data_IF_574170644538
#
_entry.id   IF_574170644538
#
_cell.length_a   1.000
_cell.length_b   1.000
_cell.length_c   1.000
_cell.angle_alpha   90.00
_cell.angle_beta   90.00
_cell.angle_gamma   90.00
#
_symmetry.space_group_name_H-M   'P 1'
#
loop_
_entity.id
_entity.type
_entity.pdbx_description
1 polymer ?
#
# COMPACT_ATOMS: atom_id res chain seq x y z
N UNK A 1 7.59 21.29 19.02
CA UNK A 1 7.52 19.80 18.17
C UNK A 1 6.45 19.02 18.18
N UNK A 2 6.02 18.53 16.90
CA UNK A 2 4.45 17.74 17.29
C UNK A 2 5.15 16.37 17.25
N UNK A 3 4.42 15.45 18.28
CA UNK A 3 4.60 14.00 18.39
C UNK A 3 3.42 12.92 18.33
N UNK A 4 3.29 12.32 17.31
CA UNK A 4 2.07 11.04 16.97
C UNK A 4 2.82 10.25 18.12
N UNK A 5 1.12 9.89 18.54
CA UNK A 5 1.22 8.56 19.40
C UNK A 5 0.00 7.90 18.60
N UNK A 6 0.85 6.43 18.25
CA UNK A 6 -0.52 5.76 17.98
C UNK A 6 -1.14 4.80 18.49
N UNK A 7 -2.06 4.03 18.82
CA UNK A 7 -2.65 2.74 19.20
C UNK A 7 -3.59 2.04 18.92
N UNK A 8 -4.28 1.04 18.71
CA UNK A 8 -5.18 0.51 18.46
C UNK A 8 -5.93 -0.94 19.89
N UNK A 9 -6.82 -0.87 20.28
CA UNK A 9 -7.47 -1.59 21.17
C UNK A 9 -7.28 -0.13 23.12
N UNK A 10 -8.04 -1.21 23.96
CA UNK A 10 -8.16 -0.10 25.19
C UNK A 10 -6.96 0.32 25.87
N UNK A 11 -5.81 -0.96 25.87
CA UNK A 11 -4.43 -0.63 26.71
C UNK A 11 -3.59 -0.37 26.22
N UNK A 12 -3.74 -0.14 24.72
CA UNK A 12 -2.67 1.01 23.83
C UNK A 12 -3.32 2.06 23.86
N UNK A 13 -4.68 3.01 24.07
CA UNK A 13 -4.80 3.91 24.11
C UNK A 13 -4.48 4.43 25.40
N UNK A 14 -5.18 3.75 26.31
CA UNK A 14 -4.84 4.36 27.80
C UNK A 14 -3.19 5.01 27.89
N UNK A 15 -2.26 3.72 27.67
CA UNK A 15 -0.74 4.00 27.31
C UNK A 15 -0.30 5.28 26.51
N UNK A 16 -1.42 5.60 25.47
CA UNK A 16 -1.05 6.87 24.58
C UNK A 16 -1.53 7.85 25.39
N UNK A 17 -2.64 7.44 26.02
CA UNK A 17 -3.01 8.98 26.80
C UNK A 17 -1.67 9.12 27.97
N UNK A 18 -1.90 8.35 28.57
CA UNK A 18 -0.41 8.59 29.69
C UNK A 18 0.83 9.27 29.44
N UNK A 19 1.55 8.90 28.29
CA UNK A 19 2.26 9.45 27.38
C UNK A 19 2.26 10.36 26.99
N UNK A 20 1.13 10.99 26.72
CA UNK A 20 0.53 11.89 26.22
C UNK A 20 0.71 13.30 27.16
N UNK A 21 -0.24 13.12 28.06
CA UNK A 21 -0.12 13.55 29.84
C UNK A 21 1.74 13.74 30.55
N UNK A 22 2.15 12.84 30.13
CA UNK A 22 3.52 12.64 30.62
C UNK A 22 4.72 13.26 29.64
N UNK A 23 4.89 13.31 28.56
CA UNK A 23 5.85 13.88 27.36
C UNK A 23 6.17 15.12 27.74
N UNK A 24 5.00 16.38 28.11
CA UNK A 24 5.12 17.82 28.14
C UNK A 24 5.72 18.35 29.45
N UNK A 25 6.28 17.46 30.75
CA UNK A 25 6.80 17.45 31.51
C UNK A 25 8.58 17.39 31.34
N UNK A 26 8.56 16.40 30.52
CA UNK A 26 9.97 16.11 30.19
C UNK A 26 10.46 17.63 29.68
N UNK A 27 9.78 17.78 28.46
CA UNK A 27 10.10 19.08 27.44
C UNK A 27 8.85 19.69 27.10
N UNK A 28 8.56 20.92 27.80
CA UNK A 28 7.48 21.71 27.21
C UNK A 28 7.53 22.07 25.84
N UNK A 29 8.23 22.20 24.88
CA UNK A 29 8.38 22.30 23.44
C UNK A 29 8.21 20.72 23.04
N UNK A 30 7.34 19.92 23.36
CA UNK A 30 7.01 18.48 23.20
C UNK A 30 5.07 19.00 23.21
N UNK A 31 4.79 18.83 22.07
CA UNK A 31 3.53 18.71 21.80
C UNK A 31 2.69 17.27 21.57
N UNK A 32 2.38 16.51 22.21
CA UNK A 32 1.77 15.13 21.87
C UNK A 32 0.54 15.30 21.55
N UNK A 33 -0.14 14.18 20.08
CA UNK A 33 -1.30 14.54 19.48
C UNK A 33 -1.38 12.55 19.67
N UNK A 34 -2.49 12.42 20.00
CA UNK A 34 -3.61 11.39 20.47
C UNK A 34 -5.17 11.21 19.71
N UNK A 35 -5.15 10.53 18.57
CA UNK A 35 -6.42 10.72 17.68
C UNK A 35 -7.91 10.32 18.47
N UNK A 36 -7.69 9.65 19.83
CA UNK A 36 -8.73 9.36 20.69
C UNK A 36 -9.30 10.46 21.31
N UNK A 37 -8.74 12.10 21.43
CA UNK A 37 -9.09 13.18 22.07
C UNK A 37 -8.58 14.37 20.74
N UNK A 38 -7.83 13.99 20.06
CA UNK A 38 -7.78 15.29 19.29
C UNK A 38 -8.23 15.48 17.75
N UNK A 39 -9.25 14.01 17.63
CA UNK A 39 -10.50 14.00 15.99
C UNK A 39 -11.80 14.56 17.01
N UNK A 40 -12.50 15.68 16.42
CA UNK A 40 -13.70 15.99 16.68
C UNK A 40 -14.91 15.06 15.78
N UNK A 41 -15.86 14.54 16.48
CA UNK A 41 -16.90 13.95 16.31
C UNK A 41 -17.53 14.55 14.41
N UNK A 42 -17.46 14.02 14.01
CA UNK A 42 -18.10 14.36 12.44
C UNK A 42 -16.78 14.77 11.62
N UNK A 43 -15.83 14.82 11.51
CA UNK A 43 -14.72 15.63 11.06
C UNK A 43 -14.05 13.84 10.09
N UNK A 44 -13.68 14.21 9.21
CA UNK A 44 -13.24 13.19 8.49
C UNK A 44 -12.00 12.45 8.80
N UNK A 45 -11.68 11.64 9.98
CA UNK A 45 -10.48 11.35 11.02
C UNK A 45 -9.18 10.78 10.24
N UNK A 46 -9.60 10.16 9.12
CA UNK A 46 -8.66 9.83 8.07
C UNK A 46 -7.38 10.64 7.63
N UNK A 47 -8.25 11.93 7.05
CA UNK A 47 -7.84 12.93 6.57
C UNK A 47 -7.19 14.04 7.29
N UNK A 48 -7.42 14.23 8.51
CA UNK A 48 -7.07 14.91 9.90
C UNK A 48 -5.73 14.17 10.55
N UNK A 49 -6.27 12.76 10.46
CA UNK A 49 -4.70 12.33 10.60
C UNK A 49 -3.63 12.27 9.81
N UNK A 50 -4.19 12.04 8.26
CA UNK A 50 -3.07 11.79 7.37
C UNK A 50 -2.12 13.75 7.44
N UNK A 51 -3.04 14.43 7.80
CA UNK A 51 -2.69 15.85 7.57
C UNK A 51 -1.38 16.38 8.82
N UNK A 52 -1.98 15.44 9.76
CA UNK A 52 -1.38 15.91 10.97
C UNK A 52 -0.55 14.87 11.35
N UNK A 53 -0.34 13.94 10.88
CA UNK A 53 0.92 13.19 10.41
C UNK A 53 2.14 13.93 9.54
N UNK A 54 2.05 14.77 8.43
CA UNK A 54 3.01 15.52 7.72
C UNK A 54 3.11 16.64 8.69
N UNK A 55 2.88 17.36 9.50
CA UNK A 55 3.06 18.01 10.67
C UNK A 55 4.22 17.57 11.99
N UNK A 56 4.13 16.02 11.92
CA UNK A 56 4.66 15.84 13.27
C UNK A 56 6.15 15.50 12.70
N UNK A 57 6.77 15.36 13.42
CA UNK A 57 8.20 15.17 13.80
C UNK A 57 8.85 13.76 14.31
N UNK A 58 8.16 13.38 14.93
CA UNK A 58 8.74 11.52 15.56
C UNK A 58 7.25 11.17 16.29
N UNK A 59 7.24 9.75 15.97
CA UNK A 59 6.11 9.06 16.18
C UNK A 59 6.24 7.69 16.98
N UNK A 60 5.58 7.83 18.12
CA UNK A 60 5.25 6.45 18.74
C UNK A 60 4.31 5.84 18.69
N UNK A 61 4.50 4.37 18.62
CA UNK A 61 3.47 3.37 18.66
C UNK A 61 3.77 2.39 19.44
N UNK A 62 1.88 2.66 20.05
CA UNK A 62 2.37 1.82 21.96
C UNK A 62 1.54 0.00 21.38
N UNK A 63 2.43 -0.74 21.06
CA UNK A 63 2.26 -2.11 21.47
C UNK A 63 2.12 -2.87 22.14
N UNK A 64 1.18 -3.86 22.35
CA UNK A 64 0.79 -5.01 23.03
C UNK A 64 0.94 -6.11 22.12
N UNK A 65 0.93 -7.63 22.98
CA UNK A 65 0.71 -8.81 22.07
C UNK A 65 -0.36 -9.10 21.48
N UNK A 66 -1.47 -8.22 21.77
CA UNK A 66 -2.81 -8.32 21.08
C UNK A 66 -2.49 -7.20 19.88
N UNK A 67 -2.28 -6.32 19.71
CA UNK A 67 -2.22 -5.30 18.78
C UNK A 67 -1.28 -5.03 18.07
N UNK A 68 -0.07 -6.25 17.91
CA UNK A 68 1.17 -5.90 17.21
C UNK A 68 1.32 -6.01 15.62
N UNK A 69 -0.10 -7.41 15.54
CA UNK A 69 -0.19 -7.75 14.13
C UNK A 69 -1.96 -6.69 13.91
N UNK A 70 -2.10 -5.97 14.28
CA UNK A 70 -3.04 -4.92 13.68
C UNK A 70 -2.95 -3.98 12.81
N UNK A 71 -3.82 -4.57 11.45
CA UNK A 71 -3.69 -3.85 10.27
C UNK A 71 -2.94 -1.94 10.68
N UNK A 72 -3.86 -1.57 11.37
CA UNK A 72 -3.58 -0.05 11.69
C UNK A 72 -2.38 0.65 12.35
N UNK A 73 -1.69 0.16 13.16
CA UNK A 73 -0.46 0.19 13.42
C UNK A 73 0.87 -0.18 12.17
N UNK A 74 0.67 -1.44 11.54
CA UNK A 74 1.13 -1.44 10.55
C UNK A 74 1.32 -0.17 9.48
N UNK A 75 0.02 0.07 9.18
CA UNK A 75 -0.46 1.09 8.24
C UNK A 75 0.30 2.72 8.58
N UNK A 76 -0.11 3.06 9.90
CA UNK A 76 0.79 4.25 10.63
C UNK A 76 1.78 4.24 10.21
N UNK A 77 2.51 3.26 10.62
CA UNK A 77 3.97 2.81 11.01
C UNK A 77 4.43 3.13 9.90
N UNK A 78 4.08 2.67 8.71
CA UNK A 78 4.41 2.75 7.30
C UNK A 78 4.32 4.31 6.40
N UNK A 79 3.04 4.77 7.10
CA UNK A 79 2.64 6.38 6.28
C UNK A 79 3.68 6.95 7.01
N UNK A 80 3.66 6.72 8.52
CA UNK A 80 4.73 8.03 9.25
C UNK A 80 6.35 7.68 8.64
N UNK A 81 6.75 6.40 8.52
CA UNK A 81 8.37 6.14 8.23
C UNK A 81 8.50 7.10 6.86
N UNK A 82 7.43 7.09 5.69
CA UNK A 82 7.45 7.30 4.62
C UNK A 82 7.49 9.37 4.62
N UNK A 83 6.92 9.56 5.26
CA UNK A 83 6.75 10.81 5.64
C UNK A 83 8.00 11.67 6.69
N UNK A 84 8.32 10.56 7.42
CA UNK A 84 9.52 11.36 8.64
C UNK A 84 10.64 10.69 8.42
N UNK A 85 10.37 10.20 7.59
CA UNK A 85 12.62 9.27 7.44
C UNK A 85 12.36 7.99 8.71
N UNK A 86 13.47 6.98 8.50
CA UNK A 86 13.04 5.98 9.10
C UNK A 86 13.59 6.07 10.49
N UNK A 87 14.22 7.40 11.06
CA UNK A 87 14.73 7.39 12.00
C UNK A 87 13.90 8.16 13.11
N UNK A 88 12.27 8.18 12.94
CA UNK A 88 11.77 8.98 13.45
C UNK A 88 10.45 8.34 14.45
N UNK A 89 10.46 6.86 14.31
CA UNK A 89 9.36 6.29 14.64
C UNK A 89 10.33 5.26 15.76
N UNK A 90 9.28 5.47 17.10
CA UNK A 90 9.70 4.48 18.10
C UNK A 90 8.85 3.55 18.66
N UNK A 91 8.59 1.85 17.94
CA UNK A 91 7.48 0.70 18.67
C UNK A 91 8.11 1.33 20.66
N UNK A 92 6.54 1.18 21.32
CA UNK A 92 6.64 1.50 22.67
C UNK A 92 5.99 0.54 23.19
N UNK A 93 6.31 -0.93 24.06
CA UNK A 93 6.23 -2.06 24.07
C UNK A 93 5.51 -2.41 25.18
N UNK A 94 4.43 -2.68 25.52
CA UNK A 94 3.74 -2.32 26.73
C UNK A 94 3.90 -3.87 27.62
N UNK A 95 3.67 -5.09 27.12
CA UNK A 95 3.20 -6.69 27.86
C UNK A 95 4.26 -7.40 26.88
N UNK A 96 5.20 -7.19 26.49
CA UNK A 96 6.31 -7.91 25.78
C UNK A 96 7.58 -7.70 25.78
N UNK A 97 8.45 -8.12 25.64
CA UNK A 97 10.22 -8.19 25.41
C UNK A 97 10.01 -7.78 24.08
N UNK A 98 11.08 -6.92 23.17
CA UNK A 98 11.25 -6.77 22.31
C UNK A 98 11.62 -7.68 20.97
N UNK A 99 12.45 -9.61 21.86
CA UNK A 99 11.88 -10.30 20.86
C UNK A 99 11.28 -10.95 20.49
N UNK A 100 9.87 -10.45 21.15
CA UNK A 100 8.41 -11.27 20.81
C UNK A 100 7.72 -10.15 19.66
N UNK A 101 8.28 -8.98 19.45
CA UNK A 101 7.57 -8.00 18.50
C UNK A 101 8.10 -9.03 16.82
N UNK A 102 6.84 -8.81 16.36
CA UNK A 102 6.82 -9.35 14.88
C UNK A 102 6.10 -8.55 13.86
N UNK A 103 6.47 -8.35 12.72
CA UNK A 103 6.08 -7.44 11.42
C UNK A 103 7.08 -6.67 11.06
N UNK A 104 6.11 -5.67 10.57
CA UNK A 104 6.94 -4.75 9.90
C UNK A 104 7.60 -3.39 10.57
N UNK A 105 7.36 -3.59 11.96
CA UNK A 105 7.77 -2.44 12.97
C UNK A 105 8.83 -3.34 13.58
N UNK A 106 9.63 -4.29 13.33
CA UNK A 106 10.88 -4.34 13.54
C UNK A 106 12.40 -4.24 12.78
N UNK A 107 11.87 -3.28 12.07
CA UNK A 107 12.55 -2.77 11.24
C UNK A 107 13.21 -1.18 12.03
N UNK A 108 12.50 -1.23 13.03
CA UNK A 108 12.74 -0.09 13.97
C UNK A 108 12.92 0.22 15.22
N UNK A 109 13.57 0.76 15.83
CA UNK A 109 14.50 0.34 17.14
C UNK A 109 13.23 0.69 18.59
N UNK A 110 12.73 -0.79 19.01
CA UNK A 110 11.77 -0.47 19.79
C UNK A 110 12.76 -0.35 20.97
N UNK A 111 11.64 0.20 21.93
CA UNK A 111 11.30 0.79 23.05
C UNK A 111 10.72 0.29 24.48
N UNK A 112 11.65 -0.76 24.92
CA UNK A 112 10.96 -2.05 26.16
C UNK A 112 10.43 -0.89 27.30
N UNK A 113 9.06 -0.53 27.47
CA UNK A 113 8.21 0.07 28.72
C UNK A 113 8.79 -0.08 29.97
N UNK A 114 9.22 -1.52 30.31
CA UNK A 114 9.49 -1.73 31.41
C UNK A 114 10.78 -1.57 32.06
N UNK A 115 11.81 -1.24 30.96
CA UNK A 115 13.67 -0.68 30.80
C UNK A 115 13.18 0.83 30.99
N UNK A 116 13.57 1.08 32.48
CA UNK A 116 13.56 2.54 32.10
C UNK A 116 14.96 3.31 31.67
N UNK A 117 15.91 2.50 31.35
CA UNK A 117 17.25 2.99 30.48
C UNK A 117 16.64 2.85 29.25
N UNK A 118 15.99 2.31 28.60
CA UNK A 118 15.47 1.90 27.06
C UNK A 118 14.24 3.65 26.98
N UNK A 119 13.67 3.27 27.97
CA UNK A 119 12.88 5.03 27.50
C UNK A 119 13.42 6.27 28.34
N UNK A 120 14.27 6.30 28.91
CA UNK A 120 15.18 6.82 28.50
C UNK A 120 16.02 7.45 27.49
N UNK A 121 16.09 6.48 26.74
CA UNK A 121 17.03 6.61 25.50
C UNK A 121 15.83 7.46 24.51
N UNK A 122 14.75 6.82 24.61
CA UNK A 122 13.67 6.99 23.62
C UNK A 122 13.41 9.01 23.68
N UNK A 123 13.03 9.20 24.99
CA UNK A 123 12.98 10.43 25.62
C UNK A 123 14.49 11.53 24.86
N UNK A 124 15.04 10.83 25.30
CA UNK A 124 16.61 11.96 24.82
C UNK A 124 16.51 12.04 23.06
N UNK A 125 16.00 10.74 22.14
CA UNK A 125 16.05 10.91 21.07
C UNK A 125 15.29 12.04 20.56
N UNK A 126 13.50 11.88 21.47
CA UNK A 126 12.72 12.96 21.28
C UNK A 126 13.38 14.64 21.19
N UNK A 127 13.69 14.96 22.69
CA UNK A 127 14.04 15.87 23.09
C UNK A 127 15.64 16.67 21.95
N UNK A 128 16.34 15.54 21.09
CA UNK A 128 17.70 16.00 20.02
C UNK A 128 16.66 16.35 18.76
N UNK A 129 15.31 15.56 18.84
CA UNK A 129 14.30 15.85 17.28
C UNK A 129 14.01 17.53 17.73
N UNK A 130 14.13 17.96 19.26
CA UNK A 130 13.59 19.18 19.17
C UNK A 130 13.95 20.59 19.09
N UNK A 131 13.34 21.67 18.52
CA UNK A 131 14.39 23.22 18.20
C UNK A 131 14.67 23.80 19.82
N UNK A 132 13.98 23.23 20.55
CA UNK A 132 14.76 24.09 21.97
C UNK A 132 15.28 22.84 23.01
N UNK A 133 15.81 22.29 22.98
CA UNK A 133 16.95 21.15 23.24
C UNK A 133 17.03 21.35 25.06
N UNK A 134 16.30 20.72 26.00
CA UNK A 134 16.73 20.87 26.91
C UNK A 134 18.44 19.70 27.08
N UNK A 135 19.11 20.49 27.70
CA UNK A 135 20.83 20.39 28.41
C UNK A 135 20.41 18.74 28.72
N UNK A 136 20.90 17.81 28.45
CA UNK A 136 21.11 16.04 29.13
C UNK A 136 21.15 16.12 30.23
N UNK A 137 21.88 16.56 31.11
CA UNK A 137 21.92 16.48 32.71
C UNK A 137 20.83 16.87 33.38
N UNK A 138 20.26 18.44 32.44
CA UNK A 138 18.90 18.56 33.27
C UNK A 138 17.63 17.81 33.02
N UNK A 139 17.65 17.44 31.81
CA UNK A 139 16.73 16.31 30.97
C UNK A 139 16.89 14.85 31.87
N UNK A 140 17.85 14.56 32.22
CA UNK A 140 18.07 13.25 33.16
C UNK A 140 17.30 14.01 34.34
N UNK A 141 17.36 14.68 35.04
CA UNK A 141 17.37 15.05 36.13
C UNK A 141 15.72 14.95 36.56
N UNK A 142 14.65 15.92 35.17
CA UNK A 142 13.21 15.80 35.24
C UNK A 142 12.89 14.65 35.09
N UNK A 143 13.59 13.63 34.36
CA UNK A 143 13.06 12.62 33.58
C UNK A 143 13.18 11.58 35.10
N UNK A 144 14.16 11.30 35.76
CA UNK A 144 14.44 10.64 37.26
C UNK A 144 13.04 11.00 38.21
N UNK A 145 13.24 12.37 37.92
CA UNK A 145 11.91 13.08 39.16
C UNK A 145 10.35 11.95 38.63
N UNK A 146 10.14 12.57 37.72
CA UNK A 146 8.84 12.07 36.75
C UNK A 146 8.93 10.30 36.11
N UNK A 147 9.90 9.79 36.30
CA UNK A 147 9.56 8.65 35.95
C UNK A 147 8.70 7.31 36.93
N UNK A 148 9.15 7.61 38.39
CA UNK A 148 8.20 7.08 39.22
C UNK A 148 6.64 7.14 38.86
N UNK A 149 5.89 8.10 38.38
CA UNK A 149 4.31 8.58 38.11
C UNK A 149 4.10 7.53 36.86
N UNK A 150 5.08 7.56 35.86
CA UNK A 150 5.33 7.00 34.02
C UNK A 150 4.99 5.67 34.68
N UNK A 151 5.75 4.77 35.53
CA UNK A 151 6.18 3.62 35.93
C UNK A 151 4.82 3.11 36.49
N UNK A 152 4.39 3.34 38.26
CA UNK A 152 3.36 3.30 38.39
C UNK A 152 1.84 3.13 37.34
N UNK A 153 1.85 4.29 36.55
CA UNK A 153 0.86 4.47 35.66
C UNK A 153 0.83 2.83 34.51
N UNK A 154 2.03 2.88 34.09
CA UNK A 154 2.43 1.98 33.47
C UNK A 154 2.04 0.75 34.01
N UNK A 155 2.74 0.54 35.44
CA UNK A 155 2.00 -0.72 35.94
C UNK A 155 0.77 -1.34 35.89
N UNK A 156 -0.21 -0.20 36.17
CA UNK A 156 -1.48 -0.35 36.12
C UNK A 156 -2.12 -0.78 34.87
N UNK A 157 -1.68 -0.02 34.19
CA UNK A 157 -2.37 -0.48 32.76
C UNK A 157 -1.88 -1.81 32.32
N UNK A 158 -0.82 -2.65 32.49
CA UNK A 158 -0.45 -4.04 32.24
C UNK A 158 -1.11 -4.91 33.32
N UNK A 159 -1.73 -4.71 34.56
CA UNK A 159 -2.58 -4.95 35.87
C UNK A 159 -3.97 -5.33 35.60
N UNK A 160 -4.61 -4.47 34.55
CA UNK A 160 -5.91 -4.40 34.21
C UNK A 160 -6.46 -4.43 33.03
N UNK A 161 -5.71 -5.82 32.65
CA UNK A 161 -5.99 -6.73 31.40
C UNK A 161 -7.37 -7.48 31.78
N UNK A 162 -8.52 -7.44 31.25
CA UNK A 162 -9.64 -8.38 31.15
C UNK A 162 -9.12 -9.25 30.26
N UNK A 163 -9.74 -10.28 30.83
CA UNK A 163 -9.68 -11.60 30.04
C UNK A 163 -10.71 -11.11 28.94
N UNK A 164 -10.46 -11.56 27.73
CA UNK A 164 -11.30 -11.83 26.39
C UNK A 164 -12.87 -11.18 26.60
N UNK A 165 -12.93 -10.39 25.86
CA UNK A 165 -13.64 -10.30 24.95
C UNK A 165 -13.83 -8.21 24.26
N UNK A 166 -13.45 -8.56 23.54
CA UNK A 166 -13.70 -7.39 22.15
C UNK A 166 -14.93 -7.51 21.44
N UNK A 167 -15.85 -6.19 21.99
CA UNK A 167 -16.69 -6.14 20.26
C UNK A 167 -16.12 -5.66 19.32
N UNK A 168 -15.34 -6.35 18.55
CA UNK A 168 -14.61 -5.52 17.29
C UNK A 168 -15.46 -4.75 15.80
N UNK A 169 -15.64 -3.79 16.70
CA UNK A 169 -16.48 -2.50 15.69
C UNK A 169 -15.95 -1.39 16.22
N UNK A 170 -15.59 -0.66 15.48
CA UNK A 170 -15.59 0.76 14.29
C UNK A 170 -14.06 0.92 13.61
N UNK A 171 -13.18 1.02 13.82
CA UNK A 171 -11.73 1.40 13.50
C UNK A 171 -11.65 -0.10 12.21
N UNK A 172 -11.58 -1.27 11.98
CA UNK A 172 -11.39 -2.15 11.28
C UNK A 172 -12.43 -1.94 9.99
N UNK A 173 -13.68 -1.52 9.94
CA UNK A 173 -14.29 -1.69 8.92
C UNK A 173 -14.01 -0.30 8.28
N UNK A 174 -13.73 0.76 9.24
CA UNK A 174 -13.08 2.17 8.08
C UNK A 174 -12.00 1.61 7.42
N UNK A 175 -11.11 0.86 8.03
CA UNK A 175 -9.59 0.53 7.82
C UNK A 175 -9.76 -0.05 6.03
N UNK A 176 -10.42 -1.17 6.45
CA UNK A 176 -10.56 -1.96 4.78
C UNK A 176 -11.80 -1.43 4.19
N UNK A 177 -12.37 -0.24 4.36
CA UNK A 177 -12.82 0.61 3.54
C UNK A 177 -12.11 1.52 2.82
N UNK A 178 -10.62 1.77 4.02
CA UNK A 178 -9.44 2.39 3.29
C UNK A 178 -8.60 1.65 2.42
N UNK A 179 -8.37 0.31 3.17
CA UNK A 179 -7.36 -0.25 1.87
C UNK A 179 -8.16 -0.58 0.79
N UNK A 180 -9.41 -0.83 0.67
CA UNK A 180 -10.52 -0.91 -0.73
C UNK A 180 -9.73 0.34 -1.37
N UNK A 181 -10.40 1.62 -0.96
CA UNK A 181 -9.91 3.27 -2.13
C UNK A 181 -8.75 2.94 -2.12
N UNK A 182 -7.47 2.83 -1.36
CA UNK A 182 -5.88 2.70 -1.84
C UNK A 182 -5.74 1.86 -2.71
N UNK A 183 -6.66 0.46 -2.82
CA UNK A 183 -6.13 -0.58 -3.78
C UNK A 183 -6.77 0.07 -5.36
N UNK A 184 -7.83 0.87 -5.17
CA UNK A 184 -8.50 1.14 -6.39
C UNK A 184 -7.52 2.29 -6.65
N UNK A 185 -7.33 2.99 -5.93
CA UNK A 185 -6.31 4.81 -6.44
C UNK A 185 -5.25 3.81 -7.43
N UNK A 186 -4.53 3.06 -6.53
CA UNK A 186 -3.46 2.27 -7.02
C UNK A 186 -3.82 1.54 -8.39
N UNK A 187 -4.74 1.10 -8.47
CA UNK A 187 -5.26 0.35 -9.95
C UNK A 187 -5.22 1.40 -11.08
N UNK A 188 -5.78 2.32 -10.66
CA UNK A 188 -6.23 3.74 -11.69
C UNK A 188 -4.70 4.13 -12.10
N UNK A 189 -4.03 4.58 -10.87
CA UNK A 189 -2.91 5.28 -11.36
C UNK A 189 -2.31 3.90 -12.28
N UNK A 190 -1.75 2.87 -12.28
CA UNK A 190 -1.00 2.12 -12.68
C UNK A 190 -1.69 1.82 -14.44
N UNK A 191 -2.79 2.07 -14.49
CA UNK A 191 -3.65 2.51 -15.75
C UNK A 191 -3.51 3.69 -16.25
N UNK A 192 -3.13 4.74 -15.56
CA UNK A 192 -2.61 5.50 -16.13
C UNK A 192 -1.34 6.35 -16.45
N UNK A 193 -0.04 5.50 -15.86
CA UNK A 193 1.17 5.02 -16.31
C UNK A 193 1.10 4.25 -17.29
N UNK A 194 0.53 3.11 -17.90
CA UNK A 194 0.63 2.28 -18.94
C UNK A 194 0.09 3.03 -19.78
N UNK A 195 -0.67 3.96 -19.72
CA UNK A 195 -0.93 5.07 -20.55
C UNK A 195 -0.40 6.33 -21.36
N UNK A 196 0.28 6.97 -20.28
CA UNK A 196 1.25 8.09 -20.43
C UNK A 196 2.65 7.46 -20.83
N UNK A 197 3.40 6.10 -20.77
CA UNK A 197 4.34 5.14 -21.27
C UNK A 197 3.86 4.75 -22.59
N UNK A 198 2.68 4.67 -23.20
CA UNK A 198 2.28 4.77 -24.34
C UNK A 198 2.52 6.07 -25.05
N UNK A 199 2.36 7.29 -24.72
CA UNK A 199 2.41 8.77 -25.42
C UNK A 199 3.79 8.97 -25.41
N UNK A 200 4.81 8.40 -24.21
CA UNK A 200 6.38 8.73 -23.99
C UNK A 200 7.31 8.00 -24.87
N UNK A 201 6.84 7.44 -25.75
CA UNK A 201 7.60 6.82 -26.44
C UNK A 201 8.74 7.50 -27.32
N UNK A 202 10.16 7.70 -26.85
CA UNK A 202 10.94 8.70 -28.00
C UNK A 202 10.68 7.87 -29.28
N UNK A 203 10.14 9.09 -29.97
CA UNK A 203 10.46 8.31 -31.65
C UNK A 203 11.77 8.37 -32.20
N UNK A 204 12.09 7.00 -32.14
CA UNK A 204 13.44 6.26 -32.64
C UNK A 204 13.90 7.16 -33.64
N UNK A 205 14.41 8.27 -33.38
CA UNK A 205 16.04 8.88 -34.29
C UNK A 205 17.02 7.75 -34.34
N UNK A 206 17.08 7.00 -35.57
CA UNK A 206 18.18 6.35 -36.02
C UNK A 206 19.02 6.80 -36.75
N UNK A 207 19.99 6.93 -35.62
CA UNK A 207 21.17 7.54 -35.96
C UNK A 207 22.21 5.65 -36.20
N UNK A 208 22.64 5.90 -37.67
CA UNK A 208 23.08 4.86 -38.44
C UNK A 208 24.48 5.25 -37.76
N UNK A 209 25.18 5.09 -36.90
CA UNK A 209 26.71 4.34 -36.94
C UNK A 209 27.28 3.76 -35.20
N UNK A 210 26.09 3.01 -34.90
CA UNK A 210 26.77 1.91 -33.63
C UNK A 210 26.33 0.57 -34.00
N UNK A 211 27.31 -0.22 -33.89
CA UNK A 211 26.92 -1.67 -34.02
C UNK A 211 26.78 -2.40 -33.08
N UNK A 212 25.98 -3.03 -32.36
CA UNK A 212 25.92 -3.64 -31.21
C UNK A 212 24.58 -4.73 -31.58
N UNK A 213 25.02 -5.84 -31.19
CA UNK A 213 24.80 -7.26 -31.41
C UNK A 213 23.17 -7.71 -30.96
N UNK A 214 22.10 -7.84 -31.99
CA UNK A 214 20.99 -8.03 -31.61
C UNK A 214 20.73 -9.16 -31.28
N UNK A 215 20.39 -9.37 -29.81
CA UNK A 215 20.01 -10.33 -29.43
C UNK A 215 18.46 -10.67 -29.49
N UNK A 216 17.46 -11.39 -30.46
CA UNK A 216 16.66 -11.71 -30.98
C UNK A 216 15.86 -12.44 -29.70
N UNK A 217 15.15 -11.95 -28.67
CA UNK A 217 14.30 -12.74 -27.99
C UNK A 217 13.42 -12.72 -28.44
N UNK A 218 12.07 -13.76 -28.35
CA UNK A 218 10.93 -14.15 -29.31
C UNK A 218 10.20 -13.51 -28.93
N UNK A 219 9.48 -12.66 -29.22
CA UNK A 219 8.55 -11.66 -29.52
C UNK A 219 7.50 -12.14 -28.16
N UNK A 220 7.56 -12.16 -26.90
CA UNK A 220 6.42 -12.66 -26.25
C UNK A 220 5.00 -11.86 -26.03
N UNK A 221 3.97 -12.39 -26.70
CA UNK A 221 2.90 -11.91 -26.85
C UNK A 221 2.37 -11.54 -25.89
N UNK A 222 1.54 -10.28 -25.52
CA UNK A 222 0.89 -9.32 -24.30
C UNK A 222 0.10 -9.44 -23.91
N UNK A 223 -1.17 -10.45 -23.40
CA UNK A 223 -2.63 -9.91 -23.63
C UNK A 223 -3.06 -9.04 -22.06
N UNK A 224 -3.74 -7.96 -22.56
CA UNK A 224 -4.69 -7.17 -21.57
C UNK A 224 -5.60 -7.60 -21.39
N UNK A 225 -5.66 -7.32 -20.42
CA UNK A 225 -7.41 -8.01 -19.64
C UNK A 225 -7.80 -6.39 -18.75
N UNK A 226 -9.77 -6.10 -18.89
CA UNK A 226 -10.25 -5.00 -18.02
C UNK A 226 -10.65 -5.52 -16.72
N UNK A 227 -10.62 -4.99 -16.00
CA UNK A 227 -11.08 -5.11 -14.07
C UNK A 227 -12.11 -5.74 -14.59
N UNK A 228 -13.06 -5.27 -15.96
CA UNK A 228 -14.76 -5.43 -15.53
C UNK A 228 -15.06 -7.23 -16.20
N UNK A 229 -14.18 -7.74 -16.50
CA UNK A 229 -14.22 -9.38 -16.91
C UNK A 229 -14.64 -10.51 -16.37
N UNK A 230 -15.41 -11.34 -15.99
CA UNK A 230 -15.61 -12.05 -15.55
C UNK A 230 -15.11 -13.29 -15.78
N UNK A 231 -14.57 -14.51 -14.76
CA UNK A 231 -13.63 -15.49 -15.13
C UNK A 231 -14.43 -16.26 -16.60
N UNK A 232 -15.78 -16.28 -16.93
CA UNK A 232 -16.22 -17.13 -17.55
C UNK A 232 -15.71 -16.48 -19.35
N UNK A 233 -15.92 -15.30 -19.20
CA UNK A 233 -15.53 -14.39 -20.73
C UNK A 233 -14.28 -14.44 -20.77
N UNK A 234 -13.20 -14.26 -19.46
CA UNK A 234 -11.19 -14.67 -19.55
C UNK A 234 -11.36 -16.06 -20.65
N UNK A 235 -12.53 -17.15 -20.37
CA UNK A 235 -12.03 -18.56 -20.29
C UNK A 235 -12.61 -18.56 -22.02
N UNK A 236 -13.44 -18.29 -22.88
CA UNK A 236 -13.92 -17.62 -23.91
C UNK A 236 -13.30 -17.20 -24.71
N UNK A 237 -12.43 -16.10 -24.11
CA UNK A 237 -11.72 -15.27 -24.96
C UNK A 237 -10.05 -15.94 -25.45
N UNK A 238 -9.95 -16.60 -24.13
CA UNK A 238 -8.68 -17.25 -24.48
C UNK A 238 -8.80 -18.38 -25.28
N UNK A 239 -9.83 -19.29 -25.22
CA UNK A 239 -9.84 -20.41 -25.94
C UNK A 239 -10.20 -19.73 -27.63
N UNK A 240 -10.86 -18.36 -28.06
CA UNK A 240 -10.72 -17.89 -28.68
C UNK A 240 -9.98 -17.44 -29.56
N UNK A 241 -8.52 -17.17 -28.68
CA UNK A 241 -7.30 -16.96 -29.29
C UNK A 241 -6.70 -17.95 -29.65
N UNK A 242 -6.55 -18.63 -28.90
CA UNK A 242 -6.02 -20.03 -29.72
C UNK A 242 -6.28 -20.77 -30.24
N UNK A 243 -7.57 -20.49 -30.83
CA UNK A 243 -7.87 -21.25 -32.30
C UNK A 243 -7.63 -20.10 -33.33
N UNK A 244 -7.47 -18.95 -33.23
CA UNK A 244 -7.14 -18.01 -34.13
C UNK A 244 -5.71 -18.15 -34.41
N UNK A 245 -4.60 -18.59 -33.25
CA UNK A 245 -3.64 -19.34 -34.06
C UNK A 245 -3.27 -20.35 -34.46
N UNK A 246 -4.24 -20.99 -34.26
CA UNK A 246 -4.36 -22.73 -34.94
C UNK A 246 -5.02 -22.22 -36.22
N UNK A 247 -5.65 -21.24 -36.60
CA UNK A 247 -5.58 -21.16 -37.87
C UNK A 247 -4.96 -20.17 -38.76
N UNK A 248 -4.23 -19.27 -37.87
CA UNK A 248 -3.44 -18.33 -38.75
C UNK A 248 -2.13 -18.55 -38.61
N UNK A 249 -2.01 -19.27 -37.72
CA UNK A 249 -0.28 -19.95 -37.65
C UNK A 249 0.27 -19.64 -36.69
N UNK A 250 1.39 -20.36 -36.08
CA UNK A 250 2.33 -19.92 -34.87
C UNK A 250 2.96 -18.21 -35.13
N UNK A 251 2.48 -17.38 -33.90
CA UNK A 251 3.01 -16.13 -33.73
C UNK A 251 1.93 -14.89 -34.42
N UNK A 252 0.80 -15.84 -34.84
CA UNK A 252 -0.35 -14.37 -35.81
C UNK A 252 -0.41 -13.76 -34.90
N UNK A 253 -0.79 -13.64 -33.51
CA UNK A 253 -1.46 -12.96 -32.50
C UNK A 253 0.40 -11.73 -31.71
N UNK A 254 -0.05 -10.67 -31.93
CA UNK A 254 1.10 -10.20 -31.29
C UNK A 254 0.52 -9.92 -29.85
N UNK A 255 -0.71 -9.00 -30.03
CA UNK A 255 -1.55 -8.86 -28.78
C UNK A 255 -2.91 -8.76 -28.65
N UNK A 256 -3.14 -8.85 -27.43
CA UNK A 256 -4.53 -8.98 -27.78
C UNK A 256 -5.37 -8.69 -26.23
N UNK A 257 -6.38 -7.81 -26.86
CA UNK A 257 -7.28 -7.18 -25.46
C UNK A 257 -8.50 -7.50 -25.35
N UNK A 258 -8.96 -7.62 -24.29
CA UNK A 258 -10.36 -8.56 -23.75
C UNK A 258 -11.27 -7.73 -22.49
N UNK A 259 -12.30 -7.75 -22.84
CA UNK A 259 -13.28 -6.75 -22.43
C UNK A 259 -14.36 -7.44 -22.17
N UNK A 260 -15.10 -6.77 -21.83
CA UNK A 260 -16.95 -7.03 -21.87
C UNK A 260 -18.12 -6.86 -23.26
N UNK A 261 -16.87 -6.58 -24.16
CA UNK A 261 -17.49 -6.24 -25.76
C UNK A 261 -17.13 -7.69 -26.52
N UNK A 262 -16.01 -8.64 -25.79
CA UNK A 262 -15.13 -9.40 -26.77
C UNK A 262 -13.88 -9.15 -27.05
N UNK A 263 -13.30 -9.99 -28.08
CA UNK A 263 -12.18 -9.83 -27.83
C UNK A 263 -11.02 -9.08 -29.01
N UNK A 264 -10.22 -8.13 -29.43
CA UNK A 264 -9.56 -7.35 -29.94
C UNK A 264 -8.69 -8.07 -29.98
N UNK A 265 -7.86 -8.38 -31.33
CA UNK A 265 -6.74 -8.68 -31.26
C UNK A 265 -5.80 -8.45 -32.37
N UNK A 266 -4.92 -7.95 -32.11
CA UNK A 266 -3.68 -7.60 -33.18
C UNK A 266 -2.99 -8.41 -33.54
N UNK A 267 -2.89 -8.34 -35.12
CA UNK A 267 -2.34 -9.69 -35.86
C UNK A 267 -0.82 -9.14 -36.41
N UNK A 268 -0.04 -9.64 -36.84
CA UNK A 268 1.35 -9.54 -37.68
C UNK A 268 0.97 -9.05 -38.88
N UNK A 269 1.55 -8.80 -39.83
CA UNK A 269 1.06 -8.04 -41.80
C UNK A 269 0.92 -9.31 -41.94
N UNK A 270 2.01 -10.86 -42.16
CA UNK A 270 1.64 -11.72 -42.43
C UNK A 270 0.03 -12.52 -42.29
N UNK A 271 -0.38 -12.27 -40.99
CA UNK A 271 -1.34 -12.73 -40.59
C UNK A 271 -2.63 -12.01 -40.76
N UNK A 272 -2.52 -11.18 -41.10
CA UNK A 272 -3.42 -9.75 -41.72
C UNK A 272 -3.68 -10.08 -43.10
N UNK A 273 -2.58 -10.18 -43.80
CA UNK A 273 -2.98 -10.42 -44.99
C UNK A 273 -3.84 -11.34 -45.57
N UNK A 274 -3.97 -12.69 -44.71
CA UNK A 274 -4.57 -13.64 -44.90
C UNK A 274 -6.21 -13.77 -44.18
N UNK A 275 -6.81 -13.03 -43.73
CA UNK A 275 -7.64 -12.98 -43.17
C UNK A 275 -8.97 -13.24 -43.88
N UNK A 276 -8.88 -12.43 -45.05
CA UNK A 276 -9.74 -12.65 -45.54
C UNK A 276 -10.16 -13.81 -46.58
N UNK A 277 -9.34 -14.78 -46.61
CA UNK A 277 -9.21 -16.64 -46.85
C UNK A 277 -10.39 -17.19 -45.46
N UNK A 278 -10.12 -16.20 -44.74
CA UNK A 278 -10.86 -17.12 -43.31
C UNK A 278 -12.31 -16.67 -42.42
N UNK A 279 -12.77 -15.70 -43.53
CA UNK A 279 -14.02 -15.31 -43.13
C UNK A 279 -15.11 -15.89 -42.31
N UNK A 280 -15.47 -16.89 -42.58
CA UNK A 280 -16.44 -17.55 -41.93
C UNK A 280 -16.10 -18.60 -41.23
N UNK A 281 -14.69 -19.13 -41.08
CA UNK A 281 -14.21 -20.02 -40.00
C UNK A 281 -13.64 -19.24 -38.80
N UNK A 282 -13.85 -17.67 -39.19
CA UNK A 282 -13.88 -16.81 -37.83
C UNK A 282 -15.35 -16.43 -37.50
N UNK A 283 -16.21 -16.35 -37.91
CA UNK A 283 -17.52 -16.24 -38.19
C UNK A 283 -18.48 -17.49 -36.76
N UNK A 284 -17.44 -19.03 -37.30
CA UNK A 284 -17.87 -20.18 -36.68
C UNK A 284 -17.01 -19.87 -35.37
N UNK A 285 -15.80 -19.46 -35.16
CA UNK A 285 -15.12 -19.24 -33.55
C UNK A 285 -15.74 -18.51 -33.09
N UNK A 286 -16.19 -17.26 -33.44
CA UNK A 286 -16.86 -16.39 -32.41
C UNK A 286 -18.36 -16.99 -32.05
N UNK A 287 -18.75 -17.66 -32.90
CA UNK A 287 -20.57 -18.40 -32.52
C UNK A 287 -20.13 -19.07 -31.53
N UNK A 288 -18.83 -20.21 -31.77
CA UNK A 288 -18.81 -21.49 -31.26
C UNK A 288 -18.21 -21.21 -29.48
N UNK A 289 -17.65 -20.19 -29.54
CA UNK A 289 -17.23 -19.08 -28.03
C UNK A 289 -18.12 -18.42 -27.59
N UNK A 290 -19.21 -18.01 -28.20
CA UNK A 290 -19.71 -16.56 -27.95
C UNK A 290 -19.58 -15.57 -27.24
N UNK A 291 -18.40 -14.70 -27.99
CA UNK A 291 -17.38 -13.75 -27.72
C UNK A 291 -17.14 -13.62 -28.91
N UNK A 292 -17.41 -12.09 -29.16
CA UNK A 292 -17.35 -11.20 -30.39
C UNK A 292 -15.91 -11.20 -30.32
N UNK A 293 -15.62 -11.15 -31.84
CA UNK A 293 -13.90 -10.97 -32.44
C UNK A 293 -14.02 -9.59 -33.52
N UNK A 294 -12.78 -8.95 -32.66
CA UNK A 294 -12.22 -7.72 -33.72
C UNK A 294 -10.93 -8.24 -34.38
N UNK A 295 -10.82 -8.34 -35.24
CA UNK A 295 -9.01 -8.39 -35.82
C UNK A 295 -8.31 -7.34 -36.38
N UNK A 296 -7.54 -6.37 -35.89
CA UNK A 296 -6.79 -5.20 -35.98
C UNK A 296 -5.31 -5.67 -36.66
N UNK A 297 -4.88 -4.80 -37.51
CA UNK A 297 -3.35 -5.08 -37.70
C UNK A 297 -2.53 -4.05 -37.28
N UNK A 298 -1.23 -4.47 -37.15
CA UNK A 298 -0.19 -3.81 -35.90
C UNK A 298 -0.06 -2.60 -36.40
N UNK A 299 -0.27 -1.78 -37.54
CA UNK A 299 -1.08 -0.61 -37.18
C UNK A 299 -2.29 0.29 -36.38
N UNK A 300 -2.87 -0.81 -36.27
CA UNK A 300 -4.36 -0.58 -35.57
C UNK A 300 -5.40 -0.27 -36.41
N UNK A 301 -5.29 -0.19 -37.61
CA UNK A 301 -6.64 -0.50 -38.69
C UNK A 301 -7.58 -1.79 -38.69
N UNK A 302 -8.96 -1.54 -38.74
CA UNK A 302 -10.01 -2.57 -38.50
C UNK A 302 -9.34 -3.59 -39.01
N UNK A 303 -9.52 -5.14 -39.72
CA UNK A 303 -9.00 -5.82 -40.60
C UNK A 303 -10.78 -6.33 -40.89
N UNK A 304 -11.46 -7.54 -39.65
CA UNK A 304 -12.34 -8.13 -39.42
C UNK A 304 -12.90 -7.84 -38.35
N UNK A 305 -14.39 -7.88 -38.08
CA UNK A 305 -15.40 -7.60 -36.93
C UNK A 305 -16.42 -8.47 -37.12
N UNK A 306 -16.37 -9.20 -36.09
CA UNK A 306 -17.92 -10.10 -35.89
C UNK A 306 -18.73 -10.26 -34.49
N UNK A 307 -19.74 -9.65 -34.44
CA UNK A 307 -20.49 -9.17 -33.00
C UNK A 307 -20.64 -10.88 -32.45
N UNK A 308 -21.07 -10.69 -31.01
CA UNK A 308 -21.47 -11.71 -30.23
C UNK A 308 -22.87 -12.41 -31.03
N UNK A 309 -23.15 -13.03 -31.98
CA UNK A 309 -24.73 -13.71 -31.78
C UNK A 309 -24.58 -14.92 -32.13
#
# INVERSE_FOLDING_TARGET
MQVFISWSGDVSKRCAETLREWLPFINQEIAPFVSSQDISKGERGLYAIATQLQECSFGIVCVTRDNQSAPWINFESGAISRVLGESSLAPFLLDMPIKDLIGPLTQFQATDSSSREDVWSMVKSINDNCENKVEHDRLRTIFEKFWGDLESKLGEIRGQQPKAQVPERDTSEILNELVGLVREQNTRLGGLERRVDSVNRPSAHYTINEPREIHIAPSRRVIFMSTDVTADVNQRAMATIRQLEEMLGPDAVRNANVNKYGVEVFLNDRAAGKVGGFEGALATVAKANQTAIYLKSEDGSDIFGHPPF
#
